data_IF_804334367686
#
_entry.id   IF_804334367686
#
_cell.length_a   1.000
_cell.length_b   1.000
_cell.length_c   1.000
_cell.angle_alpha   90.00
_cell.angle_beta   90.00
_cell.angle_gamma   90.00
#
_symmetry.space_group_name_H-M   'P 1'
#
loop_
_entity.id
_entity.type
_entity.pdbx_description
1 polymer ?
#
# COMPACT_ATOMS: atom_id res chain seq x y z
N UNK A 1 -1.18 -13.03 -7.87
CA UNK A 1 -1.51 -12.19 -7.16
C UNK A 1 -2.83 -11.72 -6.97
N UNK A 2 -3.62 -12.31 -5.70
CA UNK A 2 -5.03 -11.90 -5.60
C UNK A 2 -5.18 -11.15 -4.15
N UNK A 3 -5.77 -10.34 -4.07
CA UNK A 3 -6.15 -9.20 -2.75
C UNK A 3 -7.30 -9.85 -2.47
N UNK A 4 -7.29 -9.60 -1.28
CA UNK A 4 -9.01 -9.46 -0.76
C UNK A 4 -9.28 -7.92 -0.33
N UNK A 5 -10.08 -7.20 -1.18
CA UNK A 5 -10.05 -5.50 -0.95
C UNK A 5 -11.62 -5.84 -0.78
N UNK A 6 -11.60 -4.52 -0.04
CA UNK A 6 -12.55 -3.45 0.26
C UNK A 6 -12.37 -1.97 0.15
N UNK A 7 -12.90 -1.68 -1.18
CA UNK A 7 -11.84 -0.64 -2.05
C UNK A 7 -12.68 0.84 -1.56
N UNK A 8 -11.71 1.71 -1.51
CA UNK A 8 -12.11 3.38 -1.81
C UNK A 8 -12.01 3.76 -2.71
N UNK A 9 -12.86 4.44 -3.55
CA UNK A 9 -12.25 5.00 -4.64
C UNK A 9 -13.15 6.48 -4.58
N UNK A 10 -12.38 7.71 -4.99
CA UNK A 10 -12.42 8.51 -5.30
C UNK A 10 -12.31 9.18 -6.81
N UNK A 11 -13.63 9.79 -7.26
CA UNK A 11 -13.22 10.83 -8.75
C UNK A 11 -12.08 11.78 -8.52
N UNK A 12 -11.06 11.92 -9.24
CA UNK A 12 -10.37 13.26 -9.15
C UNK A 12 -10.69 14.16 -10.22
N UNK A 13 -11.28 15.11 -10.35
CA UNK A 13 -11.41 16.22 -11.38
C UNK A 13 -10.45 16.94 -11.73
N UNK A 14 -9.71 17.55 -13.07
CA UNK A 14 -8.65 18.05 -13.44
C UNK A 14 -8.77 19.82 -13.03
N UNK A 15 -7.81 20.30 -11.93
CA UNK A 15 -7.28 21.80 -12.12
C UNK A 15 -6.83 22.28 -12.32
N UNK A 16 -6.96 23.34 -13.66
CA UNK A 16 -5.60 23.72 -14.38
C UNK A 16 -4.70 24.47 -13.56
N UNK A 17 -3.54 24.31 -13.49
CA UNK A 17 -2.41 24.82 -13.07
C UNK A 17 -1.92 25.92 -13.94
N UNK A 18 -1.78 27.30 -13.50
CA UNK A 18 -1.22 28.32 -14.13
C UNK A 18 0.33 28.41 -14.32
N UNK A 19 1.12 28.35 -15.61
CA UNK A 19 2.82 28.51 -15.25
C UNK A 19 3.59 29.94 -14.64
N UNK A 20 4.43 29.67 -13.58
CA UNK A 20 5.02 30.55 -12.81
C UNK A 20 6.21 30.49 -13.22
N UNK A 21 6.93 31.84 -13.41
CA UNK A 21 8.00 32.32 -13.89
C UNK A 21 9.48 31.91 -12.66
N UNK A 22 10.37 31.09 -13.29
CA UNK A 22 11.75 30.64 -12.90
C UNK A 22 12.88 32.28 -12.24
N UNK A 23 12.30 31.73 -10.80
CA UNK A 23 13.62 32.68 -10.19
C UNK A 23 14.81 32.10 -9.88
N UNK A 24 15.98 32.24 -10.14
CA UNK A 24 17.02 31.98 -9.93
C UNK A 24 17.75 31.98 -8.29
N UNK A 25 17.36 31.08 -7.37
CA UNK A 25 17.54 30.80 -6.04
C UNK A 25 19.38 30.13 -6.11
N UNK A 26 19.75 30.37 -5.26
CA UNK A 26 21.35 29.31 -4.65
C UNK A 26 20.84 28.47 -3.87
N UNK A 27 21.21 27.25 -4.17
CA UNK A 27 21.12 25.75 -4.41
C UNK A 27 21.57 25.59 -2.86
N UNK A 28 21.01 25.38 -2.01
CA UNK A 28 20.53 24.85 -0.49
C UNK A 28 21.79 23.58 -0.29
N UNK A 29 21.87 23.43 0.49
CA UNK A 29 22.81 22.06 1.29
C UNK A 29 22.25 20.60 0.67
N UNK A 30 21.13 20.89 1.02
CA UNK A 30 20.16 19.87 0.34
C UNK A 30 19.65 19.28 -0.69
N UNK A 31 20.06 20.57 -1.69
CA UNK A 31 20.08 20.34 -3.71
C UNK A 31 21.17 19.87 -3.52
N UNK A 32 22.61 20.28 -3.00
CA UNK A 32 23.78 19.28 -3.02
C UNK A 32 23.77 17.70 -2.94
N UNK A 33 22.95 17.70 -2.18
CA UNK A 33 22.78 16.16 -1.71
C UNK A 33 21.57 15.05 -2.72
N UNK A 34 21.38 16.19 -2.92
CA UNK A 34 19.99 16.16 -4.57
C UNK A 34 21.27 15.77 -6.00
N UNK A 35 21.68 17.15 -5.76
CA UNK A 35 22.86 16.21 -6.74
C UNK A 35 23.80 15.24 -6.69
N UNK A 36 24.01 14.44 -5.70
CA UNK A 36 24.70 13.27 -5.50
C UNK A 36 24.06 12.52 -7.16
N UNK A 37 25.06 12.26 -8.11
CA UNK A 37 25.03 11.50 -9.47
C UNK A 37 23.94 10.35 -9.25
N UNK A 38 22.64 10.38 -9.39
CA UNK A 38 22.54 8.61 -9.04
C UNK A 38 22.18 8.46 -10.13
N UNK A 39 23.43 7.32 -10.97
CA UNK A 39 23.83 6.99 -12.15
C UNK A 39 22.21 6.09 -11.93
N UNK A 40 21.01 6.43 -12.28
CA UNK A 40 20.20 5.56 -12.79
C UNK A 40 20.21 4.91 -13.76
N UNK A 41 21.16 3.76 -13.89
CA UNK A 41 20.97 2.28 -14.88
C UNK A 41 19.67 2.44 -15.46
N UNK A 42 19.20 2.64 -16.12
CA UNK A 42 17.74 1.79 -16.72
C UNK A 42 18.29 0.83 -17.35
N UNK A 43 17.56 -0.29 -16.65
CA UNK A 43 17.67 -1.38 -17.07
C UNK A 43 16.95 -1.96 -17.96
N UNK A 44 17.39 -2.31 -19.48
CA UNK A 44 16.84 -2.52 -20.44
C UNK A 44 16.03 -4.13 -20.33
N UNK A 45 14.59 -4.03 -19.70
CA UNK A 45 14.13 -5.12 -19.96
C UNK A 45 13.19 -5.06 -21.26
N UNK A 46 13.64 -6.35 -21.98
CA UNK A 46 12.59 -6.73 -22.52
C UNK A 46 10.95 -6.51 -22.12
N UNK A 47 9.81 -6.32 -22.67
CA UNK A 47 8.68 -6.55 -22.30
C UNK A 47 8.35 -7.43 -23.31
N UNK A 48 8.30 -8.99 -22.16
CA UNK A 48 7.71 -10.31 -22.85
C UNK A 48 6.12 -10.43 -22.22
N UNK A 49 4.92 -10.74 -23.49
CA UNK A 49 3.63 -10.67 -22.56
C UNK A 49 3.16 -11.80 -23.89
N UNK A 50 2.59 -12.78 -23.07
CA UNK A 50 1.62 -13.25 -24.32
C UNK A 50 2.46 -14.64 -23.97
N UNK A 51 2.86 -15.33 -25.63
CA UNK A 51 3.20 -16.34 -26.22
C UNK A 51 4.37 -15.92 -25.71
N UNK A 52 5.12 -15.35 -25.86
CA UNK A 52 6.69 -15.15 -25.92
C UNK A 52 7.35 -14.94 -23.93
N UNK A 53 6.44 -14.74 -23.50
CA UNK A 53 6.37 -14.80 -21.96
C UNK A 53 6.05 -16.50 -21.55
N UNK A 54 5.26 -17.11 -22.23
CA UNK A 54 5.36 -18.49 -22.08
C UNK A 54 6.65 -19.55 -22.80
N UNK A 55 6.75 -19.54 -23.48
CA UNK A 55 7.87 -20.08 -24.26
C UNK A 55 8.99 -19.69 -22.98
N UNK A 56 9.48 -18.29 -22.43
CA UNK A 56 10.77 -18.01 -21.83
C UNK A 56 10.40 -18.90 -20.77
N UNK A 57 9.39 -18.68 -19.93
CA UNK A 57 8.75 -19.67 -18.83
C UNK A 57 9.14 -20.71 -19.05
N UNK A 58 8.78 -21.71 -20.03
CA UNK A 58 8.71 -22.92 -20.17
C UNK A 58 10.13 -23.37 -20.80
N UNK A 59 11.23 -22.83 -20.92
CA UNK A 59 12.27 -22.76 -21.23
C UNK A 59 13.56 -22.60 -19.90
N UNK A 60 12.67 -21.91 -19.14
CA UNK A 60 12.72 -21.42 -17.47
C UNK A 60 12.84 -22.25 -16.38
N UNK A 61 11.50 -22.96 -16.82
CA UNK A 61 11.54 -24.36 -15.35
C UNK A 61 11.41 -25.67 -15.99
N UNK A 62 11.44 -26.10 -17.51
CA UNK A 62 11.46 -26.87 -17.64
C UNK A 62 13.59 -27.84 -17.18
N UNK A 63 13.29 -29.14 -17.11
CA UNK A 63 14.45 -30.07 -16.09
C UNK A 63 15.36 -30.76 -16.90
N UNK A 64 15.19 -30.81 -18.74
CA UNK A 64 15.49 -31.57 -19.60
C UNK A 64 16.92 -31.25 -20.07
N UNK A 65 18.03 -32.31 -20.29
CA UNK A 65 19.63 -31.57 -20.60
C UNK A 65 19.80 -30.30 -21.87
N UNK A 66 18.94 -30.41 -22.68
CA UNK A 66 19.34 -29.40 -23.84
C UNK A 66 18.42 -28.22 -23.20
N UNK A 67 17.37 -27.95 -22.38
CA UNK A 67 17.10 -26.90 -21.54
C UNK A 67 18.35 -26.45 -20.38
N UNK A 68 18.47 -27.42 -19.57
CA UNK A 68 20.06 -26.60 -19.28
C UNK A 68 20.48 -25.88 -19.75
N UNK A 69 21.06 -26.30 -20.36
CA UNK A 69 22.67 -26.23 -21.71
C UNK A 69 21.56 -24.41 -22.23
N UNK A 70 20.84 -24.70 -22.77
CA UNK A 70 20.51 -23.29 -23.33
C UNK A 70 19.75 -22.20 -22.21
N UNK A 71 19.56 -22.49 -20.93
CA UNK A 71 18.98 -22.21 -19.52
C UNK A 71 20.32 -21.58 -19.37
N UNK A 72 21.50 -21.97 -19.43
CA UNK A 72 22.69 -21.77 -18.89
C UNK A 72 23.94 -20.75 -19.56
N UNK A 73 23.48 -20.67 -21.00
CA UNK A 73 24.18 -19.32 -22.04
C UNK A 73 23.02 -18.35 -21.99
N UNK A 74 21.83 -18.42 -22.51
CA UNK A 74 20.75 -17.46 -21.95
C UNK A 74 20.84 -16.61 -20.93
N UNK A 75 20.75 -17.33 -19.44
CA UNK A 75 21.17 -16.94 -18.34
C UNK A 75 22.22 -16.14 -18.20
N UNK A 76 23.59 -16.95 -18.59
CA UNK A 76 24.57 -15.96 -18.32
C UNK A 76 24.79 -14.83 -18.82
N UNK A 77 24.26 -14.14 -20.09
CA UNK A 77 24.20 -13.30 -21.04
C UNK A 77 22.97 -12.24 -20.37
N UNK A 78 21.95 -12.58 -20.43
CA UNK A 78 20.89 -11.77 -19.67
C UNK A 78 21.52 -11.27 -18.27
N UNK A 79 21.86 -12.29 -17.60
CA UNK A 79 22.06 -11.57 -15.80
C UNK A 79 22.94 -10.64 -16.04
N UNK A 80 24.10 -10.91 -16.78
CA UNK A 80 25.16 -10.03 -16.64
C UNK A 80 24.43 -8.65 -17.42
N UNK A 81 23.78 -8.43 -18.31
CA UNK A 81 23.55 -7.50 -18.88
C UNK A 81 22.47 -6.79 -18.05
N UNK A 82 21.59 -7.17 -16.98
CA UNK A 82 20.99 -6.98 -16.22
C UNK A 82 21.99 -6.42 -14.71
N UNK A 83 22.95 -6.58 -14.77
CA UNK A 83 23.76 -6.03 -13.45
C UNK A 83 23.61 -6.57 -12.50
N UNK A 84 22.69 -8.07 -12.25
CA UNK A 84 22.42 -8.76 -11.43
C UNK A 84 23.51 -9.15 -10.57
N UNK A 85 25.16 -9.41 -10.92
CA UNK A 85 26.40 -9.22 -10.00
C UNK A 85 26.60 -8.32 -9.45
N UNK A 86 26.40 -6.86 -9.96
CA UNK A 86 26.32 -5.72 -9.54
C UNK A 86 25.47 -5.64 -7.81
N UNK A 87 24.07 -5.96 -8.38
CA UNK A 87 23.20 -6.27 -7.23
C UNK A 87 23.19 -7.34 -6.34
N UNK A 88 24.03 -8.01 -6.73
CA UNK A 88 24.68 -9.20 -5.34
C UNK A 88 26.00 -8.27 -4.77
N UNK A 89 26.79 -8.12 -5.44
CA UNK A 89 27.85 -7.08 -4.55
C UNK A 89 27.48 -6.07 -4.02
N UNK A 90 25.94 -5.30 -4.52
CA UNK A 90 25.54 -4.61 -3.54
C UNK A 90 24.93 -4.77 -2.79
N UNK A 91 24.27 -6.15 -2.37
CA UNK A 91 23.45 -6.92 -1.37
C UNK A 91 24.13 -7.47 -0.14
N UNK A 92 25.21 -7.99 -0.87
CA UNK A 92 26.54 -8.89 0.08
C UNK A 92 27.14 -7.58 0.87
N UNK A 93 27.41 -6.47 0.34
CA UNK A 93 27.72 -5.18 0.77
C UNK A 93 26.55 -4.64 1.67
N UNK A 94 25.31 -4.88 1.68
CA UNK A 94 24.52 -4.33 2.99
C UNK A 94 24.02 -5.71 4.05
N UNK A 95 25.16 -6.45 4.39
CA UNK A 95 25.54 -7.27 5.64
C UNK A 95 25.72 -6.55 6.89
N UNK A 96 25.92 -5.28 6.51
CA UNK A 96 26.21 -4.77 8.05
C UNK A 96 24.57 -3.96 7.84
N UNK A 97 23.75 -4.70 9.12
CA UNK A 97 22.46 -4.44 9.32
C UNK A 97 21.98 -2.75 8.72
N UNK A 98 21.51 -3.01 8.22
CA UNK A 98 20.50 -1.35 7.77
C UNK A 98 20.63 -0.99 9.16
N UNK A 99 21.11 0.42 8.89
CA UNK A 99 21.29 0.79 10.42
C UNK A 99 20.53 2.02 9.84
N UNK A 100 18.88 1.90 10.12
CA UNK A 100 17.95 2.47 9.56
C UNK A 100 18.14 3.48 10.79
N UNK A 101 18.83 4.78 10.08
CA UNK A 101 18.55 6.14 10.74
C UNK A 101 17.13 6.55 11.46
N UNK A 102 16.64 5.69 12.26
CA UNK A 102 15.71 6.21 13.26
C UNK A 102 16.45 7.11 13.78
N UNK A 103 16.09 8.26 13.57
CA UNK A 103 16.19 9.26 14.14
C UNK A 103 15.07 9.34 15.21
N UNK A 104 16.04 9.17 16.21
CA UNK A 104 15.28 9.30 17.61
C UNK A 104 15.36 10.91 17.31
N UNK A 105 14.09 11.24 17.48
CA UNK A 105 13.99 12.81 17.44
C UNK A 105 14.79 13.13 19.18
N UNK A 106 15.63 14.05 18.77
CA UNK A 106 16.27 14.08 19.92
C UNK A 106 15.42 15.12 20.48
N UNK A 107 14.85 14.94 21.83
CA UNK A 107 14.13 15.27 22.71
C UNK A 107 14.27 16.76 23.13
N UNK A 108 14.04 17.51 22.32
CA UNK A 108 14.02 19.41 22.81
C UNK A 108 12.72 19.63 22.01
N UNK A 109 11.68 19.19 22.56
CA UNK A 109 10.34 19.61 22.67
C UNK A 109 10.28 20.42 24.01
N UNK A 110 10.60 21.88 24.30
CA UNK A 110 10.35 22.32 25.58
C UNK A 110 9.09 21.45 26.15
N UNK A 111 8.74 20.72 27.81
CA UNK A 111 7.49 20.61 28.08
C UNK A 111 6.58 21.48 28.19
N UNK A 112 6.56 22.94 27.94
CA UNK A 112 5.77 23.96 27.70
C UNK A 112 4.53 23.56 25.80
N UNK A 113 5.83 22.88 24.80
CA UNK A 113 5.36 22.88 23.53
C UNK A 113 5.08 21.61 23.06
N UNK A 114 4.99 21.02 24.01
CA UNK A 114 4.43 19.02 23.84
C UNK A 114 3.19 19.67 24.20
N UNK A 115 2.10 19.51 22.31
CA UNK A 115 0.83 19.60 22.33
C UNK A 115 0.47 18.16 22.43
N UNK A 116 0.11 17.69 23.46
CA UNK A 116 -0.33 16.31 24.19
C UNK A 116 -1.05 15.83 22.22
N UNK A 117 0.03 15.46 21.68
CA UNK A 117 -0.01 13.89 20.52
C UNK A 117 0.33 12.92 21.18
N UNK A 118 -0.81 12.64 22.01
CA UNK A 118 -0.89 11.46 22.35
C UNK A 118 -1.70 11.30 21.02
N UNK A 119 -0.74 9.79 19.86
CA UNK A 119 -1.39 9.08 19.14
C UNK A 119 -2.61 8.44 18.86
N UNK A 120 -3.03 8.39 20.01
CA UNK A 120 -4.35 7.90 20.34
C UNK A 120 -5.64 8.92 20.26
N UNK A 121 -4.96 9.94 20.15
CA UNK A 121 -6.06 11.14 20.11
C UNK A 121 -6.68 11.45 18.43
N UNK A 122 -5.97 10.93 17.37
CA UNK A 122 -5.83 11.03 16.20
C UNK A 122 -5.39 12.28 15.96
N UNK A 123 -5.22 12.67 14.44
CA UNK A 123 -5.02 14.07 13.90
C UNK A 123 -6.62 14.86 14.70
N UNK A 124 -6.26 16.17 14.51
CA UNK A 124 -7.33 17.09 15.39
C UNK A 124 -7.97 17.23 13.83
N UNK A 125 -8.97 16.18 13.64
CA UNK A 125 -9.97 16.13 12.45
C UNK A 125 -11.12 16.99 12.04
N UNK A 126 -10.96 17.78 13.40
CA UNK A 126 -12.12 18.84 13.53
C UNK A 126 -11.39 20.65 12.42
N UNK A 127 -10.87 20.15 11.62
CA UNK A 127 -10.14 21.57 10.81
C UNK A 127 -11.65 21.13 9.76
N UNK A 128 -11.85 22.61 8.72
CA UNK A 128 -12.74 22.86 7.85
C UNK A 128 -12.86 22.67 6.91
N UNK A 129 -11.61 21.29 5.89
CA UNK A 129 -11.66 21.34 5.13
C UNK A 129 -12.96 19.65 4.55
N UNK A 130 -13.94 19.90 3.88
CA UNK A 130 -14.26 18.57 2.95
C UNK A 130 -13.02 17.50 2.69
N UNK A 131 -13.26 16.53 3.60
CA UNK A 131 -12.22 15.38 2.86
C UNK A 131 -13.15 14.20 1.94
N UNK A 132 -12.00 13.89 0.79
CA UNK A 132 -12.85 12.48 0.20
C UNK A 132 -13.71 11.87 0.55
N UNK A 133 -12.77 11.49 2.11
CA UNK A 133 -13.08 9.99 2.61
C UNK A 133 -12.65 10.02 4.22
N UNK A 134 -13.59 8.92 4.42
CA UNK A 134 -14.04 9.03 5.93
C UNK A 134 -12.72 8.22 6.64
N UNK A 135 -12.16 8.65 7.94
CA UNK A 135 -11.42 8.48 8.82
C UNK A 135 -12.34 7.15 9.73
N UNK A 136 -11.25 6.15 10.20
CA UNK A 136 -11.75 5.69 11.27
C UNK A 136 -12.35 6.06 12.57
N UNK A 137 -12.11 6.94 12.50
CA UNK A 137 -12.82 7.97 13.79
C UNK A 137 -14.39 8.50 13.33
N UNK A 138 -14.48 8.68 12.01
CA UNK A 138 -15.64 9.68 11.82
C UNK A 138 -16.52 8.39 11.78
N UNK A 139 -16.07 6.94 11.05
CA UNK A 139 -16.95 5.70 11.60
C UNK A 139 -17.71 4.89 12.60
N UNK A 140 -15.92 5.34 13.45
CA UNK A 140 -16.60 5.18 14.77
C UNK A 140 -17.66 6.07 15.59
N UNK A 141 -17.41 7.58 15.75
CA UNK A 141 -18.30 8.25 16.17
C UNK A 141 -19.84 8.27 15.90
N UNK A 142 -19.79 7.95 14.61
CA UNK A 142 -20.97 7.63 13.69
C UNK A 142 -21.53 6.36 14.02
N UNK A 143 -20.94 5.45 14.41
CA UNK A 143 -21.36 4.02 15.30
C UNK A 143 -21.97 4.55 16.84
N UNK A 144 -21.33 5.21 17.51
CA UNK A 144 -21.26 5.50 18.77
C UNK A 144 -23.00 6.45 18.87
N UNK A 145 -23.03 7.59 17.93
CA UNK A 145 -24.10 8.55 17.85
C UNK A 145 -25.15 7.40 17.74
N UNK A 146 -24.86 6.24 17.10
CA UNK A 146 -26.27 5.20 16.02
C UNK A 146 -26.64 6.01 14.63
N UNK A 147 -26.11 6.81 14.17
CA UNK A 147 -26.27 7.53 13.09
C UNK A 147 -25.51 6.64 11.80
N UNK A 148 -24.80 5.66 11.81
CA UNK A 148 -24.17 4.02 11.09
C UNK A 148 -24.46 3.20 11.73
N UNK A 149 -24.96 2.07 11.33
CA UNK A 149 -25.25 0.66 11.84
C UNK A 149 -24.09 -0.23 11.32
N UNK A 150 -23.05 -1.35 11.31
CA UNK A 150 -22.11 -1.67 11.36
C UNK A 150 -22.19 -2.64 10.35
N UNK A 151 -23.76 -3.39 10.73
CA UNK A 151 -24.17 -4.38 9.90
C UNK A 151 -24.63 -3.80 7.93
N UNK A 152 -24.98 -2.23 8.40
CA UNK A 152 -25.81 -1.86 6.95
C UNK A 152 -24.09 -1.46 6.03
N UNK A 153 -22.97 -0.87 7.24
CA UNK A 153 -22.02 -0.43 6.72
C UNK A 153 -21.54 -1.76 5.70
N UNK A 154 -21.12 -3.00 6.44
CA UNK A 154 -20.97 -4.70 5.79
C UNK A 154 -21.67 -4.60 4.64
N UNK A 155 -23.07 -4.34 4.91
CA UNK A 155 -23.42 -4.62 3.70
C UNK A 155 -23.35 -3.96 2.19
N UNK A 156 -23.48 -2.86 2.73
CA UNK A 156 -22.85 -1.76 1.49
C UNK A 156 -21.64 -2.15 0.77
N UNK A 157 -20.32 -2.43 1.43
CA UNK A 157 -19.40 -2.36 0.75
C UNK A 157 -19.19 -3.52 0.19
N UNK A 158 -19.58 -5.02 1.23
CA UNK A 158 -19.85 -6.30 0.29
C UNK A 158 -20.27 -6.25 -1.27
N UNK A 159 -21.53 -5.09 -1.16
CA UNK A 159 -22.08 -5.32 -2.51
C UNK A 159 -21.08 -4.82 -3.97
N UNK A 160 -20.85 -3.96 -3.08
CA UNK A 160 -20.17 -2.81 -4.00
C UNK A 160 -18.71 -3.81 -4.38
N UNK A 161 -18.31 -3.99 -3.65
CA UNK A 161 -17.05 -5.11 -4.12
C UNK A 161 -17.32 -6.04 -5.45
N UNK A 162 -18.61 -7.09 -4.36
CA UNK A 162 -18.83 -8.30 -5.32
C UNK A 162 -19.10 -7.26 -7.03
N UNK A 163 -19.31 -5.90 -7.09
CA UNK A 163 -19.69 -5.55 -8.05
C UNK A 163 -18.88 -5.60 -8.87
N UNK A 164 -17.64 -4.79 -8.49
CA UNK A 164 -16.03 -4.54 -8.81
C UNK A 164 -15.75 -5.69 -9.29
N UNK A 165 -15.45 -6.84 -8.59
CA UNK A 165 -14.51 -8.11 -8.83
C UNK A 165 -15.30 -8.88 -10.15
N UNK A 166 -16.71 -8.46 -10.91
CA UNK A 166 -16.77 -9.13 -11.77
C UNK A 166 -16.29 -8.26 -13.09
N UNK A 167 -15.90 -7.08 -12.60
CA UNK A 167 -14.98 -6.32 -13.88
C UNK A 167 -13.74 -7.02 -13.66
N UNK A 168 -13.29 -6.97 -12.79
CA UNK A 168 -11.70 -6.57 -12.42
C UNK A 168 -11.51 -8.18 -12.37
N UNK A 169 -11.90 -9.32 -12.15
CA UNK A 169 -11.97 -10.87 -11.97
C UNK A 169 -10.39 -11.54 -11.18
N UNK A 170 -9.33 -10.34 -10.65
CA UNK A 170 -8.14 -10.92 -10.49
C UNK A 170 -7.72 -10.56 -8.89
N UNK A 171 -8.99 -9.31 -8.09
CA UNK A 171 -8.83 -8.38 -7.42
C UNK A 171 -9.17 -8.95 -5.92
N UNK A 172 -9.97 -9.62 -5.49
CA UNK A 172 -10.77 -10.05 -4.25
C UNK A 172 -11.49 -12.17 -4.58
N UNK A 173 -10.70 -12.44 -3.61
CA UNK A 173 -11.24 -13.78 -2.72
C UNK A 173 -12.09 -13.05 -1.58
N UNK A 174 -13.11 -13.44 -1.78
CA UNK A 174 -14.52 -12.52 -0.36
C UNK A 174 -14.41 -13.87 0.32
N UNK A 175 -14.25 -13.16 1.82
CA UNK A 175 -15.08 -14.43 2.67
C UNK A 175 -16.38 -14.43 3.00
N UNK A 176 -17.12 -15.91 3.14
CA UNK A 176 -18.09 -16.01 2.92
C UNK A 176 -19.26 -15.21 4.00
N UNK A 177 -20.36 -14.26 2.75
CA UNK A 177 -21.25 -13.35 2.98
C UNK A 177 -21.40 -13.87 4.68
N UNK A 178 -21.93 -15.09 5.39
CA UNK A 178 -23.05 -15.41 6.02
C UNK A 178 -21.41 -14.82 7.58
N UNK A 179 -20.30 -15.29 7.41
CA UNK A 179 -19.59 -15.13 8.24
C UNK A 179 -19.05 -13.28 8.13
N UNK A 180 -19.01 -12.80 7.27
CA UNK A 180 -18.83 -11.18 7.47
C UNK A 180 -20.63 -10.62 8.46
N UNK A 181 -21.59 -11.00 7.83
CA UNK A 181 -23.02 -10.54 8.36
C UNK A 181 -22.77 -10.66 9.61
N UNK A 182 -22.00 -12.19 10.35
CA UNK A 182 -22.35 -12.49 11.51
C UNK A 182 -21.44 -11.56 12.66
N UNK A 183 -20.36 -11.40 12.14
CA UNK A 183 -19.59 -10.33 12.61
C UNK A 183 -19.69 -8.79 12.78
N UNK A 184 -20.61 -8.69 11.14
CA UNK A 184 -20.72 -7.30 11.68
C UNK A 184 -22.19 -6.57 12.70
N UNK A 185 -23.07 -8.07 12.60
CA UNK A 185 -24.10 -8.09 13.41
C UNK A 185 -23.52 -8.04 15.43
N UNK A 186 -22.61 -9.01 15.84
CA UNK A 186 -22.31 -9.01 16.59
C UNK A 186 -21.45 -7.59 17.10
N UNK A 187 -20.79 -6.76 16.29
CA UNK A 187 -20.55 -5.59 16.40
C UNK A 187 -21.64 -4.40 16.84
N UNK A 188 -22.52 -4.73 15.69
CA UNK A 188 -23.70 -3.75 15.82
C UNK A 188 -24.20 -3.79 17.52
N UNK A 189 -24.33 -5.04 17.68
CA UNK A 189 -24.89 -5.22 19.38
C UNK A 189 -24.11 -4.24 20.37
N UNK A 190 -22.65 -4.96 19.82
CA UNK A 190 -21.76 -3.89 21.04
C UNK A 190 -22.10 -2.54 21.22
N UNK A 191 -21.90 -1.71 20.01
CA UNK A 191 -22.24 -0.37 19.52
C UNK A 191 -23.72 -0.01 20.51
N UNK A 192 -25.08 -0.48 19.92
CA UNK A 192 -26.17 -0.78 20.61
C UNK A 192 -25.98 -0.71 22.18
N UNK A 193 -25.11 -1.52 22.56
CA UNK A 193 -24.82 -1.67 24.15
C UNK A 193 -24.22 -0.76 24.57
N UNK A 194 -23.28 0.15 24.27
CA UNK A 194 -22.47 0.67 24.59
C UNK A 194 -21.03 0.33 25.21
N UNK A 195 -20.46 -0.67 24.05
CA UNK A 195 -19.62 -1.83 24.73
C UNK A 195 -18.84 -2.23 23.27
N UNK A 196 -18.54 -0.65 22.69
CA UNK A 196 -17.39 -1.60 21.36
C UNK A 196 -16.27 -1.71 21.91
N UNK A 197 -15.24 -2.99 21.45
CA UNK A 197 -14.10 -3.53 21.75
C UNK A 197 -13.14 -2.55 21.47
N UNK A 198 -12.86 -1.42 20.71
CA UNK A 198 -11.92 -0.63 20.59
C UNK A 198 -12.94 0.51 19.08
N UNK A 199 -11.98 1.21 18.92
CA UNK A 199 -12.24 2.17 17.72
C UNK A 199 -12.24 1.82 16.41
N UNK A 200 -11.96 0.51 16.78
CA UNK A 200 -11.80 -0.36 15.26
C UNK A 200 -12.74 -1.58 15.01
N UNK A 201 -13.95 -1.28 16.52
CA UNK A 201 -15.01 -2.51 16.05
C UNK A 201 -16.07 -2.03 14.99
N UNK A 202 -16.25 -3.06 14.41
CA UNK A 202 -17.35 -2.82 13.13
C UNK A 202 -16.80 -2.42 11.73
N UNK A 203 -15.50 -1.86 11.78
CA UNK A 203 -14.53 -1.75 10.64
C UNK A 203 -14.27 -2.91 9.62
N UNK A 204 -14.32 -3.03 8.40
CA UNK A 204 -14.38 -3.45 7.70
C UNK A 204 -12.31 -3.47 7.09
N UNK A 205 -11.38 -4.29 7.05
CA UNK A 205 -10.64 -4.92 6.70
C UNK A 205 -10.14 -5.82 5.38
N UNK A 206 -9.46 -5.60 4.80
CA UNK A 206 -8.50 -6.06 3.44
C UNK A 206 -7.51 -6.89 4.09
N UNK A 207 -7.06 -7.78 3.98
CA UNK A 207 -6.05 -9.06 4.55
C UNK A 207 -5.31 -9.58 3.41
N UNK A 208 -4.12 -9.00 2.75
CA UNK A 208 -3.24 -9.68 2.26
C UNK A 208 -3.33 -10.92 1.75
N UNK A 209 -3.63 -11.81 0.88
CA UNK A 209 -3.44 -13.04 0.47
C UNK A 209 -2.52 -13.79 1.27
N UNK A 210 -1.16 -13.21 1.04
CA UNK A 210 0.36 -13.98 2.04
C UNK A 210 0.05 -14.22 3.82
N UNK A 211 -1.24 -13.20 3.97
CA UNK A 211 -1.06 -13.15 5.34
C UNK A 211 -2.58 -13.75 5.69
N UNK A 212 -3.20 -14.61 5.24
CA UNK A 212 -3.98 -14.97 5.22
C UNK A 212 -3.80 -17.05 5.60
#
# INVERSE_FOLDING_TARGET
>A
MRITIALLFCLSNPLMAAPSTESTAQLTDAQRQSAGNYDLKTMNVMPLTGIPLKLAAYAMTGTNFIKRTIRSLVAKKTFKDIGVPALKTFADTLEGRMKWPFYRLSKQASPSDAVDQDPSKGEDLTGPGPRPYYSIEDYHHAFLQGALDPLDVAGVVYNQAKLLNKSFHFMAEFADWQSIQQAASASSQRYKCGKPLSKLDGLLFIIKEEMS
#
